data_IF_642667415666
#
_entry.id   IF_642667415666
#
_cell.length_a   1.000
_cell.length_b   1.000
_cell.length_c   1.000
_cell.angle_alpha   90.00
_cell.angle_beta   90.00
_cell.angle_gamma   90.00
#
_symmetry.space_group_name_H-M   'P 1'
#
loop_
_entity.id
_entity.type
_entity.pdbx_description
1 polymer ?
#
# COMPACT_ATOMS: atom_id res chain seq x y z
N UNK A 1 32.50 18.53 3.19
CA UNK A 1 31.54 17.08 3.86
C UNK A 1 30.42 17.29 3.45
N UNK A 2 29.86 15.97 3.08
CA UNK A 2 28.34 16.35 2.10
C UNK A 2 27.20 16.14 3.26
N UNK A 3 26.82 17.04 3.29
CA UNK A 3 25.84 16.87 4.12
C UNK A 3 24.64 16.19 3.74
N UNK A 4 25.05 15.05 4.59
CA UNK A 4 23.78 13.96 3.75
C UNK A 4 22.28 14.60 4.44
N UNK A 5 21.67 14.93 3.37
CA UNK A 5 19.89 15.39 3.51
C UNK A 5 19.74 13.96 3.62
N UNK A 6 18.50 14.13 4.52
CA UNK A 6 17.81 12.81 4.76
C UNK A 6 15.85 13.45 4.41
N UNK A 7 15.19 12.32 4.07
CA UNK A 7 13.40 12.62 3.85
C UNK A 7 13.25 11.79 5.24
N UNK A 8 11.80 12.55 5.45
CA UNK A 8 11.22 11.94 6.53
C UNK A 8 10.25 11.20 5.86
N UNK A 9 10.18 9.40 6.56
CA UNK A 9 9.20 8.40 5.31
C UNK A 9 8.14 8.45 6.59
N UNK A 10 6.71 8.13 6.49
CA UNK A 10 5.77 8.20 6.82
C UNK A 10 4.85 7.22 6.79
N UNK A 11 3.98 6.62 7.03
CA UNK A 11 3.29 5.76 6.74
C UNK A 11 1.84 6.71 6.95
N UNK A 12 0.97 6.60 5.60
CA UNK A 12 -0.31 7.51 5.87
C UNK A 12 -1.55 6.65 5.59
N UNK A 13 -2.64 6.54 6.23
CA UNK A 13 -3.98 6.01 6.09
C UNK A 13 -5.06 6.54 5.80
N UNK A 14 -5.74 6.29 4.63
CA UNK A 14 -6.68 7.64 4.46
C UNK A 14 -8.36 6.57 4.46
N UNK A 15 -9.47 7.66 5.13
CA UNK A 15 -10.46 7.01 5.18
C UNK A 15 -10.85 5.86 3.51
N UNK A 16 -11.54 5.12 3.01
CA UNK A 16 -11.98 4.67 2.13
C UNK A 16 -13.55 5.28 2.21
N UNK A 17 -14.00 5.65 0.80
CA UNK A 17 -15.25 5.99 0.30
C UNK A 17 -16.11 4.81 0.59
N UNK A 18 -15.57 3.72 0.25
CA UNK A 18 -16.85 2.41 0.72
C UNK A 18 -15.95 1.28 1.14
N UNK A 19 -16.11 1.08 1.91
CA UNK A 19 -15.77 -0.20 2.51
C UNK A 19 -15.49 -1.59 1.79
N UNK A 20 -15.03 -2.89 1.64
CA UNK A 20 -15.40 -3.90 1.57
C UNK A 20 -15.73 -4.86 1.99
N UNK A 21 -17.19 -5.34 2.23
CA UNK A 21 -18.01 -6.07 2.91
C UNK A 21 -17.73 -7.56 3.36
N UNK A 22 -16.92 -8.20 2.21
CA UNK A 22 -15.98 -9.36 2.43
C UNK A 22 -14.73 -8.80 3.16
N UNK A 23 -14.61 -8.10 4.32
CA UNK A 23 -13.44 -7.25 4.56
C UNK A 23 -13.73 -7.00 6.51
N UNK A 24 -12.65 -7.14 7.41
CA UNK A 24 -12.93 -6.57 9.20
C UNK A 24 -12.99 -5.00 8.42
N UNK A 25 -14.06 -4.24 9.34
CA UNK A 25 -14.15 -2.84 9.03
C UNK A 25 -13.67 -2.12 10.38
N UNK A 26 -12.57 -1.23 10.32
CA UNK A 26 -12.61 -0.44 9.15
C UNK A 26 -11.14 -0.32 8.58
N UNK A 27 -11.07 -0.40 7.15
CA UNK A 27 -10.07 -0.43 6.33
C UNK A 27 -9.95 1.04 6.14
N UNK A 28 -8.48 0.96 5.50
CA UNK A 28 -7.90 1.98 4.91
C UNK A 28 -7.02 2.18 4.07
N UNK A 29 -6.83 2.86 3.03
CA UNK A 29 -6.30 2.87 1.93
C UNK A 29 -4.48 3.29 2.57
N UNK A 30 -3.59 2.47 2.79
CA UNK A 30 -2.29 2.37 3.47
C UNK A 30 -1.45 3.23 2.13
N UNK A 31 -0.69 4.06 2.69
CA UNK A 31 1.00 3.87 0.83
C UNK A 31 1.61 4.79 2.55
N UNK A 32 3.27 4.67 1.38
CA UNK A 32 4.33 5.12 2.22
C UNK A 32 4.49 6.64 2.18
N UNK A 33 4.44 7.54 2.75
CA UNK A 33 5.05 8.82 2.09
C UNK A 33 6.25 9.53 2.23
N UNK A 34 7.25 9.77 1.43
CA UNK A 34 8.71 10.09 1.61
C UNK A 34 8.05 11.85 1.26
N UNK A 35 8.34 12.37 2.34
CA UNK A 35 8.50 14.17 2.42
C UNK A 35 9.96 14.46 1.85
N UNK A 36 9.93 14.96 0.88
CA UNK A 36 10.86 15.76 -0.29
C UNK A 36 10.86 17.31 0.64
N UNK A 37 9.64 17.99 0.31
CA UNK A 37 9.30 19.15 0.00
C UNK A 37 9.84 19.43 -1.45
N UNK A 38 10.34 18.84 -2.49
CA UNK A 38 10.77 19.99 -3.61
C UNK A 38 9.91 20.61 -4.16
N UNK A 39 8.66 20.23 -4.22
CA UNK A 39 7.32 21.02 -4.19
C UNK A 39 6.73 22.49 -3.55
N UNK A 40 7.34 21.97 -2.63
CA UNK A 40 6.82 23.20 -1.02
C UNK A 40 6.56 22.34 -0.11
N UNK A 41 6.50 23.10 0.80
CA UNK A 41 6.65 22.28 2.47
C UNK A 41 5.39 21.18 2.16
N UNK A 42 5.64 20.28 2.96
CA UNK A 42 4.84 18.87 3.48
C UNK A 42 4.53 18.20 1.94
N UNK A 43 4.99 18.45 0.78
CA UNK A 43 5.16 18.01 -0.63
C UNK A 43 6.16 16.42 -0.27
N UNK A 44 5.70 15.55 -1.50
CA UNK A 44 6.89 14.49 -1.47
C UNK A 44 6.28 13.62 -2.68
N UNK A 45 6.66 12.24 -2.61
CA UNK A 45 6.19 11.18 -3.31
C UNK A 45 5.36 10.23 -2.39
N UNK A 46 4.48 9.73 -3.03
CA UNK A 46 4.01 8.46 -2.43
C UNK A 46 4.22 7.14 -3.12
N UNK A 47 4.22 5.99 -2.58
CA UNK A 47 4.02 4.68 -3.07
C UNK A 47 3.19 3.78 -2.74
N UNK A 48 2.44 3.87 -3.19
CA UNK A 48 1.58 2.35 -3.01
C UNK A 48 1.12 1.37 -3.92
N UNK A 49 -0.02 0.86 -3.65
CA UNK A 49 -0.41 0.08 -4.44
C UNK A 49 -1.88 0.35 -5.38
N UNK A 50 -2.23 -0.17 -6.20
CA UNK A 50 -3.69 0.78 -7.13
C UNK A 50 -4.04 -0.35 -7.64
N UNK A 51 -5.31 0.03 -8.22
CA UNK A 51 -6.07 -1.34 -8.51
C UNK A 51 -7.30 -1.94 -7.19
N UNK A 52 -7.87 -3.20 -8.37
CA UNK A 52 -8.71 -3.51 -7.57
C UNK A 52 -8.56 -5.39 -7.03
N UNK A 53 -9.87 -5.64 -6.16
CA UNK A 53 -9.23 -7.53 -5.70
C UNK A 53 -9.94 -8.24 -7.24
N UNK A 54 -10.52 -7.92 -8.40
CA UNK A 54 -11.10 -8.04 -9.11
C UNK A 54 -10.44 -8.20 -10.41
N UNK A 55 -9.71 -7.14 -10.96
CA UNK A 55 -8.65 -6.94 -12.31
C UNK A 55 -7.08 -7.31 -11.08
N UNK A 56 -7.19 -7.26 -10.37
CA UNK A 56 -5.02 -6.99 -9.43
C UNK A 56 -4.94 -6.07 -9.32
N UNK A 57 -4.47 -5.73 -8.47
CA UNK A 57 -3.41 -4.23 -7.82
C UNK A 57 -2.13 -4.06 -8.49
N UNK A 58 -1.48 -3.23 -8.66
CA UNK A 58 0.10 -2.99 -9.12
C UNK A 58 0.71 -1.79 -8.36
N UNK A 59 1.97 -2.19 -8.36
CA UNK A 59 2.62 -0.55 -7.55
C UNK A 59 2.84 0.42 -8.40
N UNK A 60 2.67 2.05 -7.57
CA UNK A 60 2.92 2.93 -8.69
C UNK A 60 3.31 3.86 -7.36
N UNK A 61 4.26 4.87 -7.75
CA UNK A 61 4.77 5.68 -6.77
C UNK A 61 4.98 6.88 -7.87
N UNK A 62 4.17 8.35 -7.31
CA UNK A 62 3.32 9.43 -7.53
C UNK A 62 3.74 10.46 -6.74
N UNK A 63 4.22 11.46 -7.27
CA UNK A 63 3.78 12.86 -6.39
C UNK A 63 3.01 12.92 -5.40
N UNK A 64 3.23 13.90 -4.47
CA UNK A 64 1.81 13.82 -3.68
C UNK A 64 2.35 14.80 -2.63
N UNK A 65 1.15 15.78 -3.24
CA UNK A 65 0.81 17.51 -2.35
C UNK A 65 1.00 16.89 -0.78
N UNK A 66 0.79 17.99 -0.13
CA UNK A 66 0.93 17.57 1.59
C UNK A 66 -0.30 17.10 1.65
N UNK A 67 0.04 15.54 2.55
CA UNK A 67 -1.29 14.75 2.77
C UNK A 67 -2.14 15.46 3.68
N UNK A 68 -1.54 16.75 5.34
CA UNK A 68 -2.20 16.95 6.02
C UNK A 68 -3.54 17.99 5.65
N UNK A 69 -3.61 18.12 4.31
CA UNK A 69 -4.50 19.19 3.21
C UNK A 69 -5.78 17.88 2.85
N UNK A 70 -5.45 16.84 3.04
CA UNK A 70 -7.02 15.65 2.62
C UNK A 70 -7.92 15.59 4.10
N UNK A 71 -9.08 15.85 3.49
CA UNK A 71 -9.46 15.53 4.30
C UNK A 71 -10.23 14.16 4.88
N UNK A 72 -9.89 12.91 3.59
CA UNK A 72 -9.68 11.47 3.76
C UNK A 72 -8.28 10.90 4.52
N UNK A 73 -7.58 11.69 4.85
CA UNK A 73 -6.61 11.56 6.24
C UNK A 73 -6.80 11.32 7.20
N UNK A 74 -6.94 10.45 7.71
CA UNK A 74 -6.72 9.08 8.97
C UNK A 74 -6.15 9.64 10.31
N UNK A 75 -4.45 8.99 9.21
CA UNK A 75 -3.62 9.24 10.30
C UNK A 75 -2.55 9.24 9.37
N UNK A 76 -1.52 9.79 10.06
CA UNK A 76 0.25 9.90 9.31
C UNK A 76 1.21 10.07 10.80
N UNK A 77 1.98 8.84 10.19
CA UNK A 77 2.57 7.93 11.28
C UNK A 77 4.25 8.07 10.88
N UNK A 78 5.36 8.23 11.53
CA UNK A 78 6.57 8.75 11.32
C UNK A 78 7.41 7.28 11.20
N UNK A 79 7.74 6.71 10.21
CA UNK A 79 8.22 5.45 9.97
C UNK A 79 9.81 5.76 10.34
N UNK A 80 10.52 6.64 10.11
CA UNK A 80 11.24 6.76 10.18
C UNK A 80 12.44 8.06 8.96
N UNK A 81 13.35 7.48 8.47
CA UNK A 81 14.73 8.63 8.24
C UNK A 81 14.70 7.94 6.53
N UNK A 82 14.83 8.34 5.30
CA UNK A 82 15.60 7.56 4.53
C UNK A 82 16.96 8.51 3.60
N UNK A 83 18.26 8.15 3.23
CA UNK A 83 19.13 9.01 2.83
C UNK A 83 18.61 9.81 1.31
N UNK A 84 18.80 10.82 0.95
CA UNK A 84 18.21 11.66 0.37
C UNK A 84 19.26 11.11 -1.64
N UNK A 85 20.34 10.76 -1.03
CA UNK A 85 21.30 10.33 -2.16
C UNK A 85 20.93 8.96 -2.88
N UNK A 86 20.33 8.13 -2.38
CA UNK A 86 19.04 6.88 -2.36
C UNK A 86 17.82 7.11 -2.92
N UNK A 87 17.23 7.90 -2.57
CA UNK A 87 15.66 7.69 -3.19
C UNK A 87 15.75 8.75 -4.28
N UNK A 88 14.71 8.57 -5.35
CA UNK A 88 13.70 7.89 -5.00
C UNK A 88 14.53 5.98 -5.83
N UNK A 89 15.39 6.09 -6.31
CA UNK A 89 15.68 5.07 -7.14
C UNK A 89 15.77 3.65 -6.25
N UNK A 90 16.19 3.40 -5.37
CA UNK A 90 16.54 2.09 -4.38
C UNK A 90 14.77 1.53 -4.03
N UNK A 91 14.28 2.91 -3.63
CA UNK A 91 12.54 2.81 -3.42
C UNK A 91 12.03 1.96 -4.63
N UNK A 92 11.68 2.70 -5.66
CA UNK A 92 11.14 2.14 -7.01
C UNK A 92 11.97 0.58 -6.88
N UNK A 93 13.10 0.35 -7.10
CA UNK A 93 13.64 -0.55 -7.88
C UNK A 93 12.97 -2.21 -6.78
N UNK A 94 13.03 -1.25 -5.25
CA UNK A 94 12.83 -2.83 -4.13
C UNK A 94 11.34 -3.04 -4.00
N UNK A 95 10.52 -1.99 -4.30
CA UNK A 95 8.72 -1.89 -4.17
C UNK A 95 8.12 -2.12 -5.24
N UNK A 96 8.85 -1.95 -6.38
CA UNK A 96 8.31 -2.70 -7.87
C UNK A 96 8.44 -4.01 -7.72
N UNK A 97 10.02 -4.58 -7.26
CA UNK A 97 9.93 -6.24 -6.94
C UNK A 97 8.96 -6.93 -6.14
N UNK A 98 8.15 -6.05 -5.16
CA UNK A 98 7.30 -6.62 -4.07
C UNK A 98 6.08 -7.42 -5.22
N UNK A 99 5.43 -8.68 -4.91
CA UNK A 99 4.63 -9.02 -6.10
C UNK A 99 3.21 -7.72 -4.67
N UNK A 100 2.38 -7.36 -6.33
CA UNK A 100 0.82 -6.49 -5.63
C UNK A 100 0.13 -7.57 -5.48
N UNK A 101 -0.74 -7.43 -4.75
CA UNK A 101 -1.61 -8.08 -4.39
C UNK A 101 -2.72 -8.62 -5.85
N UNK A 102 -2.69 -9.73 -6.13
CA UNK A 102 -3.36 -10.59 -7.37
C UNK A 102 -5.10 -10.49 -7.19
N UNK A 103 -5.38 -10.22 -8.49
CA UNK A 103 -6.94 -10.36 -8.32
C UNK A 103 -7.49 -11.92 -7.59
N UNK A 104 -8.37 -11.39 -6.51
CA UNK A 104 -8.96 -12.33 -5.75
C UNK A 104 -10.69 -13.00 -5.43
N UNK A 105 -10.98 -12.13 -5.98
CA UNK A 105 -12.68 -12.04 -6.59
C UNK A 105 -12.40 -11.99 -7.87
N UNK A 106 -13.99 -12.71 -8.49
CA UNK A 106 -14.81 -12.95 -9.48
C UNK A 106 -15.70 -13.09 -9.27
N UNK A 107 -16.82 -12.95 -10.96
CA UNK A 107 -18.29 -12.38 -10.77
C UNK A 107 -18.65 -14.26 -10.80
N UNK A 108 -19.64 -15.27 -10.13
CA UNK A 108 -20.16 -16.04 -9.81
C UNK A 108 -21.78 -16.04 -10.22
N UNK A 109 -21.67 -16.57 -11.79
CA UNK A 109 -23.26 -16.80 -12.39
C UNK A 109 -24.19 -17.19 -11.41
N UNK A 110 -23.68 -18.19 -10.54
CA UNK A 110 -24.49 -19.13 -9.84
C UNK A 110 -25.17 -18.48 -8.52
N UNK A 111 -24.63 -17.01 -8.06
CA UNK A 111 -25.28 -15.99 -6.92
C UNK A 111 -25.15 -15.17 -7.31
N UNK A 112 -24.78 -14.82 -8.80
CA UNK A 112 -24.92 -12.95 -9.65
C UNK A 112 -24.28 -12.11 -8.47
N UNK A 113 -23.11 -12.39 -7.62
CA UNK A 113 -22.20 -11.41 -6.93
C UNK A 113 -20.79 -11.87 -7.30
N UNK A 114 -20.49 -11.22 -7.23
CA UNK A 114 -18.53 -10.45 -7.13
C UNK A 114 -17.78 -11.60 -5.79
N UNK A 115 -17.53 -12.53 -5.86
CA UNK A 115 -16.79 -13.09 -4.13
C UNK A 115 -15.43 -13.40 -4.68
N UNK A 116 -15.38 -14.07 -3.45
CA UNK A 116 -13.45 -14.84 -3.52
C UNK A 116 -13.45 -15.96 -3.84
N UNK A 117 -12.28 -15.97 -4.51
CA UNK A 117 -11.85 -17.22 -5.61
C UNK A 117 -11.16 -18.15 -5.15
N UNK A 118 -11.59 -19.43 -4.71
CA UNK A 118 -11.15 -20.34 -4.21
C UNK A 118 -10.15 -20.96 -4.93
N UNK A 119 -9.95 -21.31 -6.30
CA UNK A 119 -8.87 -21.63 -7.11
C UNK A 119 -9.26 -21.11 -8.89
N UNK A 120 -8.49 -20.65 -9.86
CA UNK A 120 -8.32 -20.00 -10.87
C UNK A 120 -8.61 -21.05 -11.91
N UNK A 121 -8.14 -22.22 -11.98
CA UNK A 121 -7.73 -23.44 -12.65
C UNK A 121 -8.69 -24.60 -11.79
N UNK A 122 -9.41 -25.20 -11.96
CA UNK A 122 -10.73 -24.19 -12.80
C UNK A 122 -10.90 -23.40 -11.83
N UNK A 123 -11.82 -22.24 -12.60
CA UNK A 123 -12.76 -21.33 -11.96
C UNK A 123 -13.53 -21.56 -11.05
N UNK A 124 -13.18 -21.78 -9.62
CA UNK A 124 -14.56 -22.48 -7.97
C UNK A 124 -14.52 -21.10 -7.28
N UNK A 125 -15.35 -21.11 -6.44
CA UNK A 125 -15.46 -20.55 -5.24
C UNK A 125 -15.75 -21.22 -4.27
N UNK A 126 -15.70 -20.20 -2.80
CA UNK A 126 -15.78 -20.90 -1.66
C UNK A 126 -17.32 -21.45 -1.19
N UNK A 127 -17.54 -22.41 -0.84
CA UNK A 127 -18.85 -23.04 -0.63
C UNK A 127 -19.40 -22.40 0.80
N UNK A 128 -20.68 -22.37 1.64
CA UNK A 128 -21.20 -21.76 2.50
C UNK A 128 -20.61 -22.30 3.58
N UNK A 129 -20.33 -21.85 4.96
CA UNK A 129 -19.38 -22.42 6.05
C UNK A 129 -17.91 -22.78 5.82
N UNK A 130 -17.40 -22.33 4.10
CA UNK A 130 -15.77 -22.95 4.04
C UNK A 130 -14.89 -21.91 4.63
N UNK A 131 -13.70 -22.28 5.58
CA UNK A 131 -12.68 -21.19 5.74
C UNK A 131 -12.36 -20.77 4.45
N UNK A 132 -12.72 -19.00 3.92
CA UNK A 132 -12.11 -18.49 3.16
C UNK A 132 -10.05 -17.83 3.15
N UNK A 133 -9.95 -18.13 2.32
CA UNK A 133 -8.46 -17.03 2.69
C UNK A 133 -9.02 -15.85 3.11
N UNK A 134 -8.02 -15.20 3.83
CA UNK A 134 -8.16 -13.76 3.78
C UNK A 134 -7.65 -12.96 2.74
N UNK A 135 -8.30 -11.61 2.33
CA UNK A 135 -8.27 -10.64 1.22
C UNK A 135 -7.07 -10.19 1.78
N UNK A 136 -6.26 -10.05 0.34
CA UNK A 136 -5.12 -8.93 0.91
C UNK A 136 -5.37 -7.91 0.00
N UNK A 137 -5.10 -6.95 0.60
CA UNK A 137 -5.06 -5.23 -0.40
C UNK A 137 -4.22 -4.18 0.50
N UNK A 138 -4.06 -3.23 -0.56
CA UNK A 138 -3.34 -2.30 -0.31
C UNK A 138 -2.76 -1.81 1.36
N UNK A 139 -3.54 -2.20 2.67
CA UNK A 139 -2.85 -2.33 3.51
C UNK A 139 -1.74 -3.48 3.94
N UNK A 140 -2.22 -4.41 3.74
CA UNK A 140 -1.93 -5.75 3.72
C UNK A 140 -0.39 -5.63 3.54
N UNK A 141 -0.54 -5.18 1.96
CA UNK A 141 0.50 -5.38 1.06
C UNK A 141 1.90 -4.30 1.70
N UNK A 142 1.23 -3.09 1.95
CA UNK A 142 2.31 -1.80 2.90
C UNK A 142 2.55 -1.79 4.28
N UNK A 143 1.97 -2.96 5.19
CA UNK A 143 2.35 -3.01 6.53
C UNK A 143 3.21 -4.66 6.27
N UNK A 144 2.57 -5.61 5.73
CA UNK A 144 3.19 -6.59 5.86
C UNK A 144 4.45 -6.93 4.77
N UNK A 145 4.09 -6.64 4.00
CA UNK A 145 5.52 -6.46 2.89
C UNK A 145 6.52 -5.45 2.87
N UNK A 146 6.03 -4.39 2.49
CA UNK A 146 6.86 -3.06 1.65
C UNK A 146 7.26 -2.53 3.04
N UNK A 147 6.69 -2.20 3.71
CA UNK A 147 7.22 -1.58 5.54
C UNK A 147 8.60 -2.46 5.85
N UNK A 148 8.05 -3.70 6.32
CA UNK A 148 9.43 -4.66 7.09
C UNK A 148 10.34 -4.67 5.58
N UNK A 149 10.45 -4.90 4.43
CA UNK A 149 11.20 -4.83 3.36
C UNK A 149 12.42 -4.03 3.59
N UNK A 150 11.68 -2.57 3.25
CA UNK A 150 12.37 -1.17 3.18
C UNK A 150 13.02 -1.24 4.80
N UNK A 151 12.52 -2.06 5.82
CA UNK A 151 13.60 -1.56 7.04
C UNK A 151 14.59 -2.50 6.91
N UNK A 152 14.23 -4.02 6.94
CA UNK A 152 15.37 -5.23 6.99
C UNK A 152 16.20 -4.68 6.01
N UNK A 153 16.13 -4.17 4.26
CA UNK A 153 17.32 -3.07 3.63
C UNK A 153 18.06 -2.01 3.98
N UNK A 154 17.79 -1.69 5.78
CA UNK A 154 18.13 -0.46 5.80
C UNK A 154 17.98 1.05 4.97
N UNK A 155 16.45 0.82 4.34
CA UNK A 155 15.94 2.32 3.57
C UNK A 155 14.95 3.10 4.37
N UNK A 156 14.73 2.64 5.70
CA UNK A 156 14.15 3.21 6.81
C UNK A 156 14.66 2.85 7.83
N UNK A 157 15.41 4.03 8.75
CA UNK A 157 16.29 4.06 9.64
C UNK A 157 15.75 5.01 10.61
N UNK A 158 15.98 4.50 12.02
CA UNK A 158 15.29 5.32 13.11
C UNK A 158 17.00 6.15 13.72
N UNK A 159 16.56 7.56 13.23
CA UNK A 159 17.57 8.65 13.87
C UNK A 159 17.55 8.60 15.66
N UNK A 160 18.48 7.76 16.01
CA UNK A 160 18.66 8.31 17.43
C UNK A 160 19.03 9.57 18.00
#
# INVERSE_FOLDING_TARGET
MSNSQWYRVYKLRFNLAMQDPDMPIPRFHTQIFIETNAEGPGTGTKHHVIGDIVTGMYYESKPCHNPDRSESLYSKELLGYTNASIYPQEFDKILSGIPAPPRQKAFNAKTMRTEPVKSWEPLTFYEPGEPRQPLVKCTEWTEQQAIPTLSSKGLIVQRR
#
